data_IF_786489550510
#
_entry.id   IF_786489550510
#
_cell.length_a   1.000
_cell.length_b   1.000
_cell.length_c   1.000
_cell.angle_alpha   90.00
_cell.angle_beta   90.00
_cell.angle_gamma   90.00
#
_symmetry.space_group_name_H-M   'P 1'
#
loop_
_entity.id
_entity.type
_entity.pdbx_description
1 polymer ?
#
# COMPACT_ATOMS: atom_id res chain seq x y z
N UNK A 1 -14.22 4.73 46.16
CA UNK A 1 -12.59 5.45 45.49
C UNK A 1 -12.84 5.56 44.05
N UNK A 2 -13.51 6.36 43.30
CA UNK A 2 -13.63 6.10 41.77
C UNK A 2 -12.44 6.99 41.09
N UNK A 3 -11.62 6.10 40.51
CA UNK A 3 -10.24 6.38 39.68
C UNK A 3 -11.51 6.46 38.00
N UNK A 4 -11.47 8.47 38.22
CA UNK A 4 -11.80 8.86 36.93
C UNK A 4 -10.48 8.93 35.81
N UNK A 5 -10.18 8.13 34.98
CA UNK A 5 -9.40 7.96 33.92
C UNK A 5 -9.19 8.80 33.05
N UNK A 6 -8.85 10.06 33.00
CA UNK A 6 -9.05 11.07 32.24
C UNK A 6 -8.02 10.11 31.02
N UNK A 7 -9.42 10.45 29.86
CA UNK A 7 -8.49 9.93 28.67
C UNK A 7 -7.93 11.50 28.34
N UNK A 8 -6.83 11.29 28.19
CA UNK A 8 -6.01 12.52 27.46
C UNK A 8 -5.86 12.22 26.21
N UNK A 9 -6.77 13.76 25.41
CA UNK A 9 -6.91 13.59 24.27
C UNK A 9 -5.71 12.84 23.29
N UNK A 10 -6.31 11.70 22.66
CA UNK A 10 -5.24 11.29 21.27
C UNK A 10 -4.98 12.10 20.96
N UNK A 11 -3.51 12.48 20.27
CA UNK A 11 -3.27 13.45 19.24
C UNK A 11 -4.24 13.44 18.18
N UNK A 12 -4.93 14.08 17.56
CA UNK A 12 -5.62 14.21 16.78
C UNK A 12 -4.00 13.85 15.82
N UNK A 13 -4.19 12.14 15.20
CA UNK A 13 -2.80 12.65 14.03
C UNK A 13 -3.40 13.44 12.53
N UNK A 14 -2.94 14.62 12.82
CA UNK A 14 -3.41 15.21 11.53
C UNK A 14 -3.20 14.04 9.85
N UNK A 15 -4.72 14.21 9.47
CA UNK A 15 -5.33 13.44 8.74
C UNK A 15 -4.55 13.41 7.16
N UNK A 16 -3.51 14.77 7.11
CA UNK A 16 -2.97 15.08 6.29
C UNK A 16 -1.02 14.19 6.34
N UNK A 17 -1.52 12.79 6.08
CA UNK A 17 -0.74 11.90 5.33
C UNK A 17 -0.62 12.75 3.89
N UNK A 18 0.92 12.81 3.39
CA UNK A 18 0.62 12.73 2.01
C UNK A 18 -0.06 11.38 1.18
N UNK A 19 -1.07 12.09 -0.04
CA UNK A 19 -1.80 10.88 -0.06
C UNK A 19 -1.04 9.89 -0.90
N UNK A 20 0.25 10.25 -1.51
CA UNK A 20 0.84 9.05 -2.20
C UNK A 20 1.58 8.17 -1.16
N UNK A 21 1.77 8.58 0.22
CA UNK A 21 2.38 7.56 1.28
C UNK A 21 1.36 7.00 1.37
N UNK A 22 -0.24 7.59 1.67
CA UNK A 22 -1.17 6.47 1.65
C UNK A 22 -1.45 5.33 0.91
N UNK A 23 -1.36 5.99 -0.03
CA UNK A 23 -1.78 5.06 -1.23
C UNK A 23 -0.69 3.98 -1.37
N UNK A 24 0.49 4.21 -0.87
CA UNK A 24 1.27 3.04 -0.83
C UNK A 24 1.18 2.14 0.10
N UNK A 25 0.92 2.83 0.94
CA UNK A 25 0.58 1.99 2.26
C UNK A 25 -0.77 0.89 2.08
N UNK A 26 -1.91 1.31 1.29
CA UNK A 26 -3.16 0.41 1.06
C UNK A 26 -2.73 -0.24 -0.06
N UNK A 27 -2.02 -0.18 -0.93
CA UNK A 27 -1.47 -1.31 -1.84
C UNK A 27 0.05 -2.06 -1.46
N UNK A 28 0.56 -1.51 0.03
CA UNK A 28 1.48 -3.15 0.82
C UNK A 28 0.31 -3.71 1.54
N UNK A 29 -1.02 -3.45 2.04
CA UNK A 29 -1.93 -3.72 2.57
C UNK A 29 -2.22 -4.74 1.72
N UNK A 30 -2.56 -4.73 0.71
CA UNK A 30 -3.55 -5.51 -0.32
C UNK A 30 -2.63 -6.58 -0.62
N UNK A 31 -1.20 -6.20 -0.59
CA UNK A 31 0.14 -7.10 -1.15
C UNK A 31 0.18 -8.28 0.21
N UNK A 32 -0.01 -8.23 1.24
CA UNK A 32 0.06 -8.99 2.17
C UNK A 32 -0.56 -9.66 2.39
N UNK A 33 -1.85 -8.64 2.32
CA UNK A 33 -3.47 -9.97 2.68
C UNK A 33 -3.56 -10.55 1.44
N UNK A 34 -3.26 -10.57 -0.21
CA UNK A 34 -2.61 -11.35 -1.15
C UNK A 34 -1.95 -12.54 -0.36
N UNK A 35 -0.86 -12.51 0.39
CA UNK A 35 0.51 -13.58 1.06
C UNK A 35 -0.55 -14.35 1.65
N UNK A 36 -1.32 -13.39 2.94
CA UNK A 36 -2.24 -14.48 3.14
C UNK A 36 -3.53 -15.61 2.74
N UNK A 37 -3.67 -15.02 2.05
CA UNK A 37 -4.80 -15.46 1.49
C UNK A 37 -6.70 -14.98 1.80
N UNK A 38 -6.53 -13.77 2.42
CA UNK A 38 -7.60 -12.79 3.46
C UNK A 38 -7.73 -11.59 2.12
N UNK A 39 -8.35 -11.79 1.37
CA UNK A 39 -8.73 -10.78 0.54
C UNK A 39 -10.03 -10.01 0.28
N UNK A 40 -10.63 -8.85 0.04
CA UNK A 40 -11.90 -8.46 0.30
C UNK A 40 -11.98 -7.89 -1.63
N UNK A 41 -12.42 -7.89 -2.50
CA UNK A 41 -12.44 -7.74 -3.68
C UNK A 41 -13.10 -5.97 -3.76
N UNK A 42 -13.46 -5.96 -2.17
CA UNK A 42 -14.15 -4.15 -2.57
C UNK A 42 -12.95 -3.36 -2.01
N UNK A 43 -12.53 -4.32 -1.29
CA UNK A 43 -10.87 -3.58 -0.88
C UNK A 43 -10.26 -3.27 -1.94
N UNK A 44 -9.52 -4.16 -3.31
CA UNK A 44 -8.77 -4.02 -3.69
C UNK A 44 -9.19 -3.19 -5.03
N UNK A 45 -10.49 -3.01 -5.17
CA UNK A 45 -11.39 -1.94 -6.25
C UNK A 45 -11.05 -0.24 -5.69
N UNK A 46 -10.96 -0.51 -4.49
CA UNK A 46 -10.95 0.90 -3.74
C UNK A 46 -9.81 1.32 -3.41
N UNK A 47 -8.84 0.18 -3.49
CA UNK A 47 -7.09 0.94 -3.65
C UNK A 47 -6.96 1.01 -4.68
N UNK A 48 -6.84 0.44 -6.19
CA UNK A 48 -6.81 0.51 -7.32
C UNK A 48 -7.09 2.04 -8.00
N UNK A 49 -8.74 2.49 -7.20
CA UNK A 49 -8.91 3.48 -7.45
C UNK A 49 -8.38 4.83 -7.01
N UNK A 50 -7.72 4.52 -5.34
CA UNK A 50 -6.81 5.18 -5.40
C UNK A 50 -5.57 5.32 -5.84
N UNK A 51 -4.93 4.51 -6.31
CA UNK A 51 -3.55 4.50 -6.76
C UNK A 51 -3.22 5.17 -7.75
N UNK A 52 -4.50 4.69 -9.16
CA UNK A 52 -4.94 5.67 -9.81
C UNK A 52 -5.27 7.08 -10.00
N UNK A 53 -5.53 7.66 -8.88
CA UNK A 53 -6.05 9.18 -8.97
C UNK A 53 -4.84 9.51 -8.06
N UNK A 54 -3.72 8.96 -7.40
CA UNK A 54 -3.02 9.39 -6.84
C UNK A 54 -1.75 9.32 -7.39
N UNK A 55 -1.04 8.68 -8.26
CA UNK A 55 -0.04 8.42 -9.27
C UNK A 55 -0.45 8.32 -10.69
N UNK A 56 -1.70 8.64 -11.13
CA UNK A 56 -1.76 8.56 -12.42
C UNK A 56 -1.48 7.37 -13.15
N UNK A 57 -2.15 7.05 -14.70
CA UNK A 57 -2.13 6.30 -15.54
C UNK A 57 -0.70 5.47 -15.68
N UNK A 58 0.12 6.58 -16.35
CA UNK A 58 1.53 6.45 -16.18
C UNK A 58 2.24 5.73 -15.63
N UNK A 59 1.98 5.71 -13.88
CA UNK A 59 2.40 5.08 -13.37
C UNK A 59 3.20 3.37 -12.71
N UNK A 60 4.40 3.35 -12.54
CA UNK A 60 4.42 1.77 -12.45
C UNK A 60 3.58 1.33 -11.32
N UNK A 61 3.22 2.23 -10.06
CA UNK A 61 2.28 1.61 -9.23
C UNK A 61 0.94 0.93 -9.60
N UNK A 62 0.05 2.33 -10.47
CA UNK A 62 -1.30 1.86 -11.15
C UNK A 62 -0.62 0.53 -11.96
N UNK A 63 0.06 0.55 -13.05
CA UNK A 63 0.47 -0.61 -13.67
C UNK A 63 0.05 -2.01 -12.99
N UNK A 64 1.05 -2.25 -12.06
CA UNK A 64 0.98 -3.33 -11.18
C UNK A 64 -0.28 -3.43 -10.28
N UNK A 65 -0.67 -2.65 -9.97
CA UNK A 65 -2.20 -2.50 -9.50
C UNK A 65 -3.28 -2.88 -10.22
N UNK A 66 -2.87 -2.52 -11.55
CA UNK A 66 -3.92 -3.12 -12.78
C UNK A 66 -4.29 -4.22 -12.93
N UNK A 67 -2.84 -4.96 -12.79
CA UNK A 67 -2.00 -6.35 -12.87
C UNK A 67 -2.67 -7.02 -12.38
N UNK A 68 -2.79 -6.60 -11.09
CA UNK A 68 -3.43 -7.55 -9.77
C UNK A 68 -4.86 -7.49 -9.81
N UNK A 69 -5.51 -6.50 -10.12
CA UNK A 69 -7.05 -6.53 -10.57
C UNK A 69 -7.43 -7.37 -11.11
N UNK A 70 -6.68 -7.56 -12.83
CA UNK A 70 -7.37 -8.48 -13.79
C UNK A 70 -6.69 -9.88 -13.57
N UNK A 71 -5.66 -10.25 -12.60
CA UNK A 71 -5.55 -11.62 -12.47
C UNK A 71 -6.01 -11.62 -11.00
N UNK A 72 -6.87 -11.47 -10.48
CA UNK A 72 -7.48 -11.75 -9.01
C UNK A 72 -8.51 -12.67 -9.10
N UNK A 73 -9.46 -12.26 -10.61
CA UNK A 73 -10.46 -13.34 -10.11
C UNK A 73 -10.12 -14.77 -10.70
N UNK A 74 -8.70 -14.87 -11.27
CA UNK A 74 -8.20 -16.75 -11.53
C UNK A 74 -7.36 -16.57 -10.35
N UNK A 75 -6.48 -15.91 -9.64
CA UNK A 75 -5.42 -15.74 -8.75
C UNK A 75 -6.51 -16.41 -7.33
N UNK A 76 -7.38 -15.90 -7.33
CA UNK A 76 -8.08 -16.53 -6.45
C UNK A 76 -8.47 -18.00 -6.12
N UNK A 77 -8.11 -18.84 -6.79
CA UNK A 77 -8.49 -20.09 -6.83
C UNK A 77 -7.23 -21.11 -6.39
N UNK A 78 -5.83 -20.41 -6.67
CA UNK A 78 -4.45 -20.49 -6.21
C UNK A 78 -3.53 -19.77 -5.44
N UNK A 79 -3.68 -19.91 -4.28
CA UNK A 79 -2.63 -19.30 -2.91
C UNK A 79 -1.51 -19.17 -3.84
N UNK A 80 -0.57 -20.14 -4.30
CA UNK A 80 0.89 -19.66 -4.88
C UNK A 80 0.47 -18.54 -5.98
N UNK A 81 -0.29 -18.52 -7.11
CA UNK A 81 -0.69 -16.95 -7.66
C UNK A 81 -0.95 -16.29 -7.53
N UNK A 82 -1.86 -16.28 -6.05
CA UNK A 82 -1.84 -14.67 -5.26
C UNK A 82 -0.67 -14.02 -4.63
N UNK A 83 -0.07 -15.34 -3.90
CA UNK A 83 1.22 -14.87 -3.42
C UNK A 83 2.25 -14.18 -4.44
N UNK A 84 2.64 -14.34 -5.41
CA UNK A 84 3.08 -14.50 -6.45
C UNK A 84 2.49 -12.83 -6.81
N UNK A 85 1.23 -12.23 -6.82
CA UNK A 85 0.78 -11.45 -7.05
C UNK A 85 1.03 -10.51 -6.39
N UNK A 86 0.89 -10.58 -4.99
CA UNK A 86 1.25 -9.85 -3.83
C UNK A 86 2.04 -9.15 -3.45
N UNK A 87 3.46 -10.25 -3.85
CA UNK A 87 5.08 -9.85 -3.72
C UNK A 87 5.31 -9.07 -4.79
N UNK A 88 4.76 -8.78 -6.14
CA UNK A 88 5.26 -8.02 -7.42
C UNK A 88 4.14 -6.26 -6.78
N UNK A 89 3.29 -6.76 -6.13
CA UNK A 89 2.70 -5.37 -5.48
C UNK A 89 3.71 -5.08 -4.44
N UNK A 90 4.56 -5.73 -3.37
CA UNK A 90 5.11 -5.05 -2.43
C UNK A 90 6.54 -4.50 -2.88
N UNK A 91 7.42 -5.53 -4.17
CA UNK A 91 8.22 -5.03 -4.43
C UNK A 91 7.62 -3.63 -5.56
N UNK A 92 7.09 -3.30 -6.04
CA UNK A 92 6.71 -1.93 -6.96
C UNK A 92 6.61 -0.92 -6.02
N UNK A 93 5.92 -1.01 -4.47
CA UNK A 93 5.79 0.00 -3.69
C UNK A 93 7.51 0.42 -3.24
N UNK A 94 8.22 -0.82 -3.24
CA UNK A 94 9.26 -0.92 -2.50
C UNK A 94 10.36 0.23 -3.57
N UNK A 95 9.86 -0.30 -4.93
CA UNK A 95 11.01 0.16 -6.22
C UNK A 95 10.46 1.72 -5.98
N UNK A 96 9.54 2.00 -6.16
CA UNK A 96 8.65 3.31 -6.21
C UNK A 96 9.27 4.30 -5.07
N UNK A 97 9.65 4.01 -3.72
CA UNK A 97 9.85 5.14 -2.35
C UNK A 97 11.20 5.09 -2.34
N UNK A 98 12.16 4.24 -2.85
CA UNK A 98 13.76 4.46 -2.85
C UNK A 98 14.43 4.65 -4.14
N UNK A 99 14.03 5.42 -4.69
CA UNK A 99 14.74 6.48 -6.04
C UNK A 99 15.59 6.73 -5.64
N UNK A 100 15.80 7.29 -4.55
CA UNK A 100 16.77 8.58 -4.06
C UNK A 100 17.85 8.71 -3.13
N UNK A 101 18.30 7.51 -2.64
CA UNK A 101 19.73 7.61 -2.33
C UNK A 101 20.82 7.29 -3.21
N UNK A 102 20.85 8.14 -4.11
CA UNK A 102 22.16 9.01 -4.47
C UNK A 102 22.73 10.02 -4.25
N UNK A 103 23.81 9.66 -3.05
CA UNK A 103 24.35 10.94 -2.57
C UNK A 103 23.71 11.33 -1.22
N UNK A 104 23.53 10.63 0.05
CA UNK A 104 24.55 11.22 1.19
C UNK A 104 26.05 11.58 1.48
N UNK A 105 26.06 12.90 0.66
CA UNK A 105 27.96 13.46 0.52
C UNK A 105 27.85 14.43 1.92
N UNK A 106 27.01 15.01 2.53
CA UNK A 106 27.24 16.24 3.14
C UNK A 106 26.13 15.93 4.83
N UNK A 107 27.07 14.48 5.35
CA UNK A 107 26.56 14.54 6.49
C UNK A 107 27.60 14.56 7.42
N UNK A 108 29.34 14.70 6.46
CA UNK A 108 30.57 15.01 7.24
C UNK A 108 30.87 16.57 7.06
N UNK A 109 30.47 17.48 8.21
CA UNK A 109 30.67 19.01 8.34
C UNK A 109 31.19 19.02 9.93
#
# INVERSE_FOLDING_TARGET
>A
MNVQIEYRETPVMPVSGDPSVRARFAMLAIGYSALSGILDRSAVDRVGGEIYRTFGAGSDLTHEMDRFISAFPCARHRQEDLSEAGYRLIHAVERSTWTGQRRRADLDG
#
